data_IF_058410163527
#
_entry.id   IF_058410163527
#
_cell.length_a   1.000
_cell.length_b   1.000
_cell.length_c   1.000
_cell.angle_alpha   90.00
_cell.angle_beta   90.00
_cell.angle_gamma   90.00
#
_symmetry.space_group_name_H-M   'P 1'
#
loop_
_entity.id
_entity.type
_entity.pdbx_description
1 polymer ?
#
# COMPACT_ATOMS: atom_id res chain seq x y z
N UNK A 1 13.95 2.14 11.60
CA UNK A 1 14.06 3.51 10.92
C UNK A 1 14.74 3.60 9.14
N UNK A 2 16.02 3.32 9.45
CA UNK A 2 16.54 3.24 7.87
C UNK A 2 16.00 2.33 7.34
N UNK A 3 15.60 1.31 7.05
CA UNK A 3 15.07 0.52 6.30
C UNK A 3 14.02 1.06 5.52
N UNK A 4 13.12 1.78 6.44
CA UNK A 4 11.64 2.37 5.58
C UNK A 4 12.15 3.72 4.80
N UNK A 5 13.34 4.22 5.76
CA UNK A 5 13.56 5.83 4.87
C UNK A 5 14.09 5.11 3.63
N UNK A 6 15.00 3.97 3.44
CA UNK A 6 15.60 3.37 2.17
C UNK A 6 14.50 3.01 1.01
N UNK A 7 13.33 2.69 2.16
CA UNK A 7 12.52 1.70 0.80
C UNK A 7 11.56 3.00 0.51
N UNK A 8 11.30 4.37 1.36
CA UNK A 8 10.70 5.82 0.92
C UNK A 8 11.04 6.45 -0.05
N UNK A 9 12.72 6.36 -0.21
CA UNK A 9 13.95 7.26 -0.90
C UNK A 9 14.26 6.07 -2.49
N UNK A 10 14.02 4.77 -2.29
CA UNK A 10 14.24 4.01 -3.72
C UNK A 10 13.44 4.49 -4.83
N UNK A 11 12.35 4.99 -4.91
CA UNK A 11 12.06 5.21 -6.27
C UNK A 11 12.22 6.63 -6.65
N UNK A 12 13.33 7.08 -5.98
CA UNK A 12 13.24 8.73 -6.51
C UNK A 12 14.95 8.60 -6.21
N UNK A 13 15.77 8.00 -6.00
CA UNK A 13 17.00 7.84 -5.46
C UNK A 13 17.60 6.17 -6.03
N UNK A 14 18.33 6.02 -6.56
CA UNK A 14 18.52 4.34 -6.71
C UNK A 14 19.17 3.69 -5.97
N UNK A 15 20.81 4.50 -5.48
CA UNK A 15 21.96 3.76 -4.56
C UNK A 15 21.72 3.95 -3.38
N UNK A 16 20.18 4.04 -3.17
CA UNK A 16 20.03 4.50 -1.61
C UNK A 16 19.98 3.14 -0.89
N UNK A 17 20.45 3.14 0.37
CA UNK A 17 20.77 2.40 1.03
C UNK A 17 20.69 2.92 2.92
N UNK A 18 20.71 1.55 3.95
CA UNK A 18 20.15 1.95 5.26
C UNK A 18 21.20 2.72 5.92
N UNK A 19 22.58 2.73 5.15
CA UNK A 19 23.35 3.56 6.16
C UNK A 19 22.98 5.32 5.41
N UNK A 20 23.00 5.25 3.37
CA UNK A 20 22.80 6.79 3.16
C UNK A 20 21.28 7.20 3.36
N UNK A 21 20.11 6.64 3.45
CA UNK A 21 19.29 7.24 3.82
C UNK A 21 18.66 8.33 4.64
N UNK A 22 19.13 8.00 6.26
CA UNK A 22 19.00 8.84 7.17
C UNK A 22 19.50 10.37 6.76
N UNK A 23 20.86 10.07 5.70
CA UNK A 23 21.54 11.31 5.75
C UNK A 23 21.01 12.16 4.26
N UNK A 24 20.72 11.27 3.47
CA UNK A 24 20.07 12.21 2.03
C UNK A 24 18.78 12.74 2.54
N UNK A 25 17.81 11.99 3.70
CA UNK A 25 16.79 12.59 4.06
C UNK A 25 16.61 14.00 4.57
N UNK A 26 17.73 14.14 5.76
CA UNK A 26 17.87 15.88 5.95
C UNK A 26 18.79 16.53 5.29
N UNK A 27 19.77 15.98 4.22
CA UNK A 27 20.51 16.65 2.52
C UNK A 27 19.55 17.78 2.59
N UNK A 28 18.33 16.40 2.32
CA UNK A 28 16.53 17.44 1.65
C UNK A 28 15.73 17.96 2.03
N UNK A 29 15.94 18.14 3.55
CA UNK A 29 15.30 19.27 4.46
C UNK A 29 14.07 18.45 4.52
N UNK A 30 14.06 17.11 4.91
CA UNK A 30 12.83 15.97 5.24
C UNK A 30 13.54 16.27 6.59
N UNK A 31 12.12 16.65 7.49
CA UNK A 31 11.83 16.63 9.03
C UNK A 31 12.10 15.46 9.57
N UNK A 32 12.61 14.62 9.78
CA UNK A 32 12.42 13.41 10.66
C UNK A 32 11.47 13.27 12.02
N UNK A 33 10.70 12.76 12.29
CA UNK A 33 10.12 12.11 13.99
C UNK A 33 10.00 10.68 13.87
N UNK A 34 10.69 10.27 15.50
CA UNK A 34 10.42 9.07 15.33
C UNK A 34 9.88 9.16 16.91
N UNK A 35 8.82 8.41 16.91
CA UNK A 35 7.99 8.02 18.34
C UNK A 35 7.82 6.36 17.97
N UNK A 36 8.15 5.67 19.79
CA UNK A 36 8.26 4.80 19.86
C UNK A 36 7.23 4.76 21.91
N UNK A 37 6.56 3.33 21.33
CA UNK A 37 5.34 3.40 22.49
C UNK A 37 5.25 1.89 23.03
N UNK A 38 4.92 1.64 24.23
CA UNK A 38 4.96 0.40 24.70
C UNK A 38 3.53 -0.09 24.15
N UNK A 39 3.22 -1.57 24.04
CA UNK A 39 2.41 -2.06 23.85
C UNK A 39 0.89 -1.48 24.48
N UNK A 40 -0.01 -1.66 23.05
CA UNK A 40 -1.02 -0.54 23.32
C UNK A 40 -2.59 -0.98 22.34
N UNK A 41 -3.12 -1.88 22.18
CA UNK A 41 -3.67 -2.59 21.42
C UNK A 41 -4.05 -3.92 20.91
N UNK A 42 -4.78 -4.66 19.55
CA UNK A 42 -4.88 -5.25 19.42
C UNK A 42 -3.93 -6.05 18.95
N UNK A 43 -2.79 -5.49 18.11
CA UNK A 43 -1.48 -5.84 17.53
C UNK A 43 -0.49 -5.80 18.31
N UNK A 44 0.65 -6.86 18.66
CA UNK A 44 1.82 -7.13 19.10
C UNK A 44 2.98 -6.20 18.96
N UNK A 45 2.82 -5.84 18.12
CA UNK A 45 4.05 -4.52 17.67
C UNK A 45 3.47 -3.90 16.28
N UNK A 46 3.88 -3.25 15.70
CA UNK A 46 3.46 -2.87 14.49
C UNK A 46 4.11 -0.94 14.14
N UNK A 47 4.46 -1.11 12.89
CA UNK A 47 5.32 0.16 12.45
C UNK A 47 4.33 0.96 11.84
N UNK A 48 4.33 2.47 11.92
CA UNK A 48 3.60 3.29 10.75
C UNK A 48 4.38 4.12 10.51
N UNK A 49 4.09 3.99 8.79
CA UNK A 49 4.97 5.69 8.21
C UNK A 49 3.64 6.49 7.95
N UNK A 50 3.84 7.64 8.45
CA UNK A 50 3.33 8.91 8.12
C UNK A 50 3.84 9.83 7.40
N UNK A 51 3.65 10.28 6.29
CA UNK A 51 4.58 10.93 5.15
C UNK A 51 3.22 12.85 4.75
N UNK A 52 3.86 13.66 5.35
CA UNK A 52 3.22 14.99 4.99
C UNK A 52 4.03 15.98 3.85
N UNK A 53 3.06 16.39 3.05
CA UNK A 53 3.72 17.29 1.97
C UNK A 53 2.64 18.14 2.10
N UNK A 54 3.17 19.27 1.06
CA UNK A 54 2.06 20.36 1.21
C UNK A 54 0.81 20.00 0.33
N UNK A 55 0.55 18.93 -0.42
CA UNK A 55 -0.53 18.83 -1.19
C UNK A 55 -1.30 17.61 -0.33
N UNK A 56 -0.62 16.52 0.30
CA UNK A 56 -1.68 15.64 1.48
C UNK A 56 -0.80 15.45 2.49
N UNK A 57 -1.35 14.50 3.35
CA UNK A 57 -0.87 13.54 4.08
C UNK A 57 -1.29 11.95 4.01
N UNK A 58 -0.03 10.88 4.08
CA UNK A 58 -0.40 9.69 3.90
C UNK A 58 -0.16 9.02 4.58
N UNK A 59 -0.87 7.92 4.96
CA UNK A 59 0.01 7.05 6.14
C UNK A 59 -0.26 5.24 5.37
N UNK A 60 0.77 4.84 6.10
CA UNK A 60 1.20 3.33 6.46
C UNK A 60 1.47 2.38 7.32
N UNK A 61 0.54 1.77 7.55
CA UNK A 61 1.13 0.41 8.67
C UNK A 61 0.85 -0.45 8.44
N UNK A 62 1.72 -1.47 8.90
CA UNK A 62 2.30 -2.85 8.66
C UNK A 62 2.86 -3.75 10.05
N UNK A 63 2.67 -4.78 10.02
CA UNK A 63 2.99 -5.48 10.77
C UNK A 63 3.75 -6.99 10.83
N UNK A 64 4.53 -7.81 11.29
CA UNK A 64 5.10 -9.28 10.92
C UNK A 64 4.00 -10.01 11.93
N UNK A 65 2.77 -10.75 11.28
CA UNK A 65 1.90 -11.96 12.32
C UNK A 65 2.81 -12.98 12.87
N UNK A 66 2.36 -13.86 14.00
CA UNK A 66 3.04 -14.92 14.39
C UNK A 66 3.06 -15.93 13.38
N UNK A 67 2.87 -15.89 12.19
CA UNK A 67 3.66 -16.78 11.56
C UNK A 67 4.81 -16.10 10.44
N UNK A 68 5.07 -15.51 10.92
CA UNK A 68 6.38 -14.54 10.19
C UNK A 68 6.30 -13.61 8.92
N UNK A 69 5.17 -13.82 8.57
CA UNK A 69 4.44 -13.04 7.34
C UNK A 69 4.59 -11.67 7.68
N UNK A 70 5.09 -10.68 6.54
CA UNK A 70 4.41 -9.25 6.44
C UNK A 70 3.00 -8.60 6.30
N UNK A 71 2.64 -8.32 7.10
CA UNK A 71 0.81 -7.83 6.81
C UNK A 71 0.49 -6.35 6.03
N UNK A 72 -0.10 -5.56 5.91
CA UNK A 72 -0.41 -4.18 5.52
C UNK A 72 -1.92 -4.31 6.53
N UNK A 73 -2.00 -3.17 7.55
CA UNK A 73 -3.15 -3.25 8.83
C UNK A 73 -3.82 -2.11 8.73
N UNK A 74 -3.10 -0.89 7.93
CA UNK A 74 -3.81 -0.08 7.68
C UNK A 74 -3.43 1.45 6.90
N UNK A 75 -3.87 1.39 5.60
CA UNK A 75 -3.94 2.53 4.34
C UNK A 75 -4.58 3.96 4.90
N UNK A 76 -4.07 5.10 4.97
CA UNK A 76 -4.44 6.28 4.96
C UNK A 76 -5.75 6.32 5.77
N UNK A 77 -5.33 5.67 7.20
CA UNK A 77 -6.51 5.57 7.96
C UNK A 77 -7.51 4.45 8.20
N UNK A 78 -7.60 4.07 6.81
CA UNK A 78 -8.49 2.28 6.94
C UNK A 78 -7.33 1.32 6.78
N UNK A 79 -8.71 0.74 7.86
CA UNK A 79 -8.01 -0.60 8.78
C UNK A 79 -8.29 -1.82 7.29
N UNK A 80 -7.71 -2.28 7.38
CA UNK A 80 -7.49 -3.83 6.52
C UNK A 80 -6.65 -4.64 6.94
N UNK A 81 -6.72 -5.81 6.21
CA UNK A 81 -5.96 -7.26 6.54
C UNK A 81 -5.07 -7.70 5.43
N UNK A 82 -4.10 -7.65 4.99
CA UNK A 82 -3.96 -7.45 3.73
C UNK A 82 -2.65 -8.06 3.52
N UNK A 83 -1.91 -9.43 3.29
CA UNK A 83 -0.87 -10.11 3.32
C UNK A 83 -0.01 -9.44 2.54
N UNK A 84 1.31 -8.85 2.03
CA UNK A 84 2.17 -8.80 0.94
C UNK A 84 2.89 -9.65 -0.05
N UNK A 85 2.44 -9.49 -1.06
CA UNK A 85 2.72 -10.20 -2.01
C UNK A 85 3.68 -10.14 -3.11
N UNK A 86 4.15 -10.47 -4.26
CA UNK A 86 5.31 -10.21 -4.97
C UNK A 86 4.77 -8.75 -5.91
N UNK A 87 3.44 -9.07 -6.77
CA UNK A 87 2.68 -8.26 -7.62
C UNK A 87 1.22 -7.93 -7.07
N UNK A 88 1.07 -6.65 -6.68
CA UNK A 88 -0.10 -6.11 -5.90
C UNK A 88 -0.43 -4.90 -6.70
N UNK A 89 -1.59 -4.93 -6.92
CA UNK A 89 -2.42 -3.59 -7.07
C UNK A 89 -3.37 -2.94 -6.12
N UNK A 90 -2.81 -1.92 -6.09
CA UNK A 90 -3.56 -0.82 -4.90
C UNK A 90 -4.39 0.38 -5.56
N UNK A 91 -5.44 0.22 -5.23
CA UNK A 91 -6.76 0.78 -5.78
C UNK A 91 -6.99 1.74 -4.68
N UNK A 92 -7.75 3.12 -4.95
CA UNK A 92 -7.87 3.64 -4.29
C UNK A 92 -9.86 3.86 -4.88
N UNK A 93 -10.90 4.06 -3.88
CA UNK A 93 -12.09 4.24 -4.89
C UNK A 93 -12.86 5.06 -4.21
N UNK A 94 -14.13 4.93 -4.57
CA UNK A 94 -15.66 5.14 -3.62
C UNK A 94 -15.94 3.71 -3.24
N UNK A 95 -16.65 3.38 -2.50
CA UNK A 95 -17.62 2.09 -2.29
C UNK A 95 -18.69 2.04 -3.09
N UNK A 96 -19.11 1.69 -4.16
CA UNK A 96 -20.22 1.45 -4.99
C UNK A 96 -20.30 0.16 -4.95
N UNK A 97 -21.91 0.06 -5.15
CA UNK A 97 -22.50 -1.27 -5.66
C UNK A 97 -21.79 -1.63 -6.94
N UNK A 98 -21.15 -2.96 -7.28
CA UNK A 98 -20.45 -3.60 -8.17
C UNK A 98 -19.38 -3.77 -8.67
N UNK A 99 -18.62 -2.44 -7.20
CA UNK A 99 -17.05 -2.11 -7.36
C UNK A 99 -15.67 -3.48 -7.29
N UNK A 100 -16.54 -4.57 -6.85
CA UNK A 100 -15.86 -5.49 -6.26
C UNK A 100 -16.06 -6.87 -7.77
N UNK A 101 -17.19 -6.54 -8.25
CA UNK A 101 -17.33 -7.00 -9.83
C UNK A 101 -16.51 -6.65 -10.91
N UNK A 102 -17.08 -5.68 -10.72
CA UNK A 102 -15.91 -4.85 -12.04
C UNK A 102 -14.54 -4.93 -11.58
N UNK A 103 -13.94 -4.91 -10.31
CA UNK A 103 -12.34 -4.79 -10.54
C UNK A 103 -12.02 -6.68 -11.10
N UNK A 104 -12.87 -7.81 -10.38
CA UNK A 104 -12.98 -8.97 -10.31
C UNK A 104 -12.89 -9.49 -12.26
N UNK A 105 -13.87 -8.77 -12.43
CA UNK A 105 -14.69 -9.08 -13.81
C UNK A 105 -13.24 -8.52 -14.91
N UNK A 106 -12.73 -7.44 -14.49
CA UNK A 106 -11.53 -6.45 -15.32
C UNK A 106 -9.71 -7.46 -15.50
N UNK A 107 -9.91 -7.95 -14.11
CA UNK A 107 -8.49 -8.78 -14.09
C UNK A 107 -8.87 -10.40 -14.99
N UNK A 108 -10.02 -10.56 -14.81
CA UNK A 108 -10.05 -12.05 -15.03
C UNK A 108 -10.63 -12.18 -16.72
N UNK A 109 -10.91 -11.32 -17.06
CA UNK A 109 -11.13 -10.75 -18.74
C UNK A 109 -9.44 -10.36 -19.36
N UNK A 110 -8.69 -10.01 -18.80
CA UNK A 110 -7.27 -10.22 -19.07
C UNK A 110 -6.40 -11.23 -18.57
N UNK A 111 -6.79 -12.12 -18.03
CA UNK A 111 -6.35 -13.66 -17.46
C UNK A 111 -5.49 -13.40 -16.73
N UNK A 112 -5.54 -12.30 -15.70
CA UNK A 112 -5.03 -12.26 -14.90
C UNK A 112 -5.93 -13.03 -13.27
N UNK A 113 -4.99 -13.56 -12.32
CA UNK A 113 -5.05 -14.66 -11.11
C UNK A 113 -5.08 -13.69 -10.40
N UNK A 114 -5.82 -13.97 -9.25
CA UNK A 114 -5.98 -12.85 -7.87
C UNK A 114 -6.05 -13.91 -7.02
N UNK A 115 -4.98 -14.17 -6.36
CA UNK A 115 -4.33 -14.72 -5.08
C UNK A 115 -4.86 -14.26 -3.70
N UNK A 116 -5.52 -13.23 -3.45
CA UNK A 116 -5.52 -12.13 -2.60
C UNK A 116 -6.41 -10.97 -2.83
N UNK A 117 -7.68 -10.74 -2.50
CA UNK A 117 -8.41 -9.41 -2.43
C UNK A 117 -8.99 -9.45 -1.05
N UNK A 118 -8.51 -7.95 -0.84
CA UNK A 118 -8.84 -7.33 0.24
C UNK A 118 -9.03 -6.18 0.44
N UNK A 119 -10.39 -5.57 0.70
CA UNK A 119 -10.70 -4.15 0.95
C UNK A 119 -11.17 -3.73 2.19
N UNK A 120 -10.46 -2.40 2.17
CA UNK A 120 -10.90 -1.61 3.45
C UNK A 120 -11.63 -0.03 3.11
N UNK A 121 -12.86 -0.16 3.95
CA UNK A 121 -13.38 1.04 3.77
C UNK A 121 -13.42 2.25 4.74
N UNK A 122 -13.20 3.69 4.71
CA UNK A 122 -13.67 4.32 5.60
C UNK A 122 -15.22 4.16 6.38
N UNK A 123 -16.24 4.44 5.51
CA UNK A 123 -18.00 4.17 5.31
C UNK A 123 -18.38 3.72 4.76
N UNK A 124 -19.63 3.19 5.37
CA UNK A 124 -20.08 3.25 3.87
C UNK A 124 -20.41 3.99 2.90
N UNK A 125 -20.67 3.76 1.10
CA UNK A 125 -20.61 4.80 0.19
C UNK A 125 -19.37 5.87 0.05
N UNK A 126 -18.32 5.80 1.53
CA UNK A 126 -16.91 6.63 1.41
C UNK A 126 -16.24 6.37 0.47
N UNK A 127 -14.71 6.86 1.18
CA UNK A 127 -13.67 5.99 0.52
C UNK A 127 -13.05 4.50 1.08
N UNK A 128 -12.70 4.18 0.37
CA UNK A 128 -12.05 2.76 0.17
C UNK A 128 -10.74 2.16 -0.62
N UNK A 129 -10.14 1.32 -0.16
CA UNK A 129 -8.92 1.17 -0.59
C UNK A 129 -8.94 -0.36 -1.08
N UNK A 130 -8.57 -1.02 -2.10
CA UNK A 130 -8.26 -2.46 -2.48
C UNK A 130 -6.85 -3.05 -2.56
N UNK A 131 -6.72 -3.56 -2.45
CA UNK A 131 -5.05 -4.06 -2.55
C UNK A 131 -5.50 -5.47 -2.97
N UNK A 132 -5.15 -5.91 -4.40
CA UNK A 132 -5.16 -6.67 -5.12
C UNK A 132 -3.74 -7.51 -4.89
N UNK A 133 -3.27 -8.90 -4.69
CA UNK A 133 -2.52 -9.75 -4.88
C UNK A 133 -2.45 -10.46 -6.38
N UNK A 134 -1.54 -10.36 -7.13
CA UNK A 134 -2.18 -10.90 -8.37
C UNK A 134 -0.77 -12.00 -8.79
N UNK A 135 -0.75 -13.10 -9.46
CA UNK A 135 0.37 -14.15 -9.49
C UNK A 135 1.47 -13.13 -10.64
N UNK A 136 0.90 -12.41 -11.37
CA UNK A 136 1.86 -11.85 -12.70
C UNK A 136 2.25 -10.10 -12.01
N UNK A 137 2.76 -9.60 -13.17
CA UNK A 137 2.91 -7.89 -13.22
C UNK A 137 1.75 -7.28 -14.15
N UNK A 138 0.78 -6.17 -13.21
CA UNK A 138 -0.31 -6.47 -14.37
C UNK A 138 -0.30 -5.37 -15.23
N UNK A 139 -0.32 -5.61 -16.60
CA UNK A 139 -0.20 -5.02 -17.38
C UNK A 139 -0.85 -3.90 -17.83
N UNK A 140 -0.32 -2.47 -18.16
CA UNK A 140 -1.33 -1.00 -18.15
C UNK A 140 -2.10 -1.33 -18.57
N UNK A 141 -2.55 -1.53 -19.65
CA UNK A 141 -4.25 -1.89 -20.01
C UNK A 141 -4.86 -2.42 -19.55
N UNK A 142 -4.85 -3.19 -18.24
CA UNK A 142 -5.59 -3.30 -16.85
C UNK A 142 -5.55 -2.55 -16.40
N UNK A 143 -4.93 -1.61 -16.07
CA UNK A 143 -4.56 -0.37 -15.06
C UNK A 143 -5.65 0.37 -15.46
N UNK A 144 -5.42 0.73 -16.98
CA UNK A 144 -6.33 1.96 -17.39
C UNK A 144 -7.70 1.86 -17.61
N UNK A 145 -8.17 0.28 -17.79
CA UNK A 145 -9.58 -0.18 -17.67
C UNK A 145 -10.11 -0.01 -16.73
N UNK A 146 -9.59 -0.39 -15.52
CA UNK A 146 -9.65 0.03 -13.41
C UNK A 146 -9.97 1.31 -13.85
N UNK A 147 -8.93 2.71 -13.97
CA UNK A 147 -9.44 3.78 -14.34
C UNK A 147 -10.25 4.61 -14.98
N UNK A 148 -10.82 3.67 -16.04
CA UNK A 148 -11.91 3.92 -16.58
C UNK A 148 -13.03 4.38 -16.06
N UNK A 149 -12.97 3.55 -14.94
CA UNK A 149 -14.62 3.58 -14.21
C UNK A 149 -14.39 4.56 -12.84
N UNK A 150 -15.44 5.36 -12.85
CA UNK A 150 -15.60 7.21 -12.18
C UNK A 150 -14.92 6.73 -10.67
N UNK A 151 -15.78 5.55 -9.99
CA UNK A 151 -15.54 5.80 -9.04
C UNK A 151 -14.03 5.32 -8.22
N UNK A 152 -13.22 4.87 -9.61
CA UNK A 152 -11.60 4.66 -9.22
C UNK A 152 -11.04 5.96 -9.14
N UNK A 153 -10.41 6.77 -8.33
CA UNK A 153 -9.20 7.57 -8.18
C UNK A 153 -8.01 7.55 -8.69
N UNK A 154 -7.72 6.11 -8.09
CA UNK A 154 -6.45 5.38 -8.23
C UNK A 154 -6.21 3.91 -8.64
N UNK A 155 -5.34 3.39 -9.43
CA UNK A 155 -4.71 2.30 -9.63
C UNK A 155 -3.37 2.34 -9.88
N UNK A 156 -2.89 1.88 -8.84
CA UNK A 156 -1.05 1.66 -9.15
C UNK A 156 -0.66 0.38 -9.04
N UNK A 157 0.25 -0.45 -9.60
CA UNK A 157 0.80 -1.55 -9.67
C UNK A 157 1.93 -1.20 -8.24
N UNK A 158 2.24 -2.15 -7.86
CA UNK A 158 3.04 -2.25 -6.27
C UNK A 158 3.95 -3.50 -6.94
N UNK A 159 5.45 -3.43 -7.01
CA UNK A 159 6.01 -5.11 -6.39
C UNK A 159 7.00 -4.90 -4.87
N UNK A 160 7.04 -5.99 -4.63
CA UNK A 160 7.62 -6.11 -3.37
C UNK A 160 8.62 -7.11 -3.20
N UNK A 161 9.76 -6.81 -2.86
CA UNK A 161 10.91 -7.75 -2.96
C UNK A 161 9.81 -8.92 -1.04
N UNK A 162 9.16 -10.37 -1.78
CA UNK A 162 8.96 -11.02 -0.85
C UNK A 162 9.62 -12.34 -1.45
N UNK A 163 10.46 -13.37 -0.65
CA UNK A 163 11.07 -13.94 -0.34
C UNK A 163 10.18 -15.41 -0.34
#
# INVERSE_FOLDING_TARGET
TSAMLAGLLRPVVADVNMVSAPIMVKDKGIILQEAKRDKSGVYDGYIKLTITTEKQTRSVAGTVFSDGKPRFIQIKGINMDADVGRHMIYIANTDVPGMIGFMGSTLGDAGVNIANFQLGRDNQGGDAIALLYVDEEPKQEVLDKLLAHPAIKQAKPLEFAVE
#
